data_IF_297303148359
#
_entry.id   IF_297303148359
#
_cell.length_a   1.000
_cell.length_b   1.000
_cell.length_c   1.000
_cell.angle_alpha   90.00
_cell.angle_beta   90.00
_cell.angle_gamma   90.00
#
_symmetry.space_group_name_H-M   'P 1'
#
loop_
_entity.id
_entity.type
_entity.pdbx_description
1 polymer ?
#
# COMPACT_ATOMS: atom_id res chain seq x y z
N UNK A 1 -15.35 -7.02 3.19
CA UNK A 1 -15.06 -5.95 2.48
C UNK A 1 -13.30 -5.70 2.14
N UNK A 2 -13.51 -5.88 0.77
CA UNK A 2 -12.05 -5.40 0.48
C UNK A 2 -11.12 -4.00 0.50
N UNK A 3 -10.54 -4.45 1.91
CA UNK A 3 -9.81 -2.58 1.70
C UNK A 3 -8.09 -3.22 2.22
N UNK A 4 -7.50 -2.65 2.35
CA UNK A 4 -6.23 -2.33 2.34
C UNK A 4 -5.97 -3.02 3.71
N UNK A 5 -6.39 -2.60 4.49
CA UNK A 5 -5.86 -3.17 5.97
C UNK A 5 -6.64 -4.89 6.19
N UNK A 6 -7.56 -4.76 5.48
CA UNK A 6 -8.19 -6.12 5.52
C UNK A 6 -7.15 -6.90 4.75
N UNK A 7 -6.32 -6.96 3.36
CA UNK A 7 -5.37 -7.62 2.75
C UNK A 7 -4.34 -7.64 3.53
N UNK A 8 -3.45 -6.79 4.51
CA UNK A 8 -2.71 -6.79 5.38
C UNK A 8 -2.66 -7.47 6.66
N UNK A 9 -4.08 -7.42 6.83
CA UNK A 9 -4.21 -8.14 8.22
C UNK A 9 -4.07 -9.57 7.74
N UNK A 10 -4.94 -10.53 6.82
CA UNK A 10 -4.88 -11.21 6.57
C UNK A 10 -3.78 -12.11 5.90
N UNK A 11 -2.63 -11.04 5.65
CA UNK A 11 -1.15 -11.54 5.18
C UNK A 11 -0.36 -11.90 6.48
N UNK A 12 -0.17 -10.79 6.99
CA UNK A 12 0.06 -11.04 8.61
C UNK A 12 -0.17 -11.71 9.50
N UNK A 13 -1.61 -12.86 9.91
CA UNK A 13 -2.01 -13.75 9.94
C UNK A 13 -1.71 -15.24 9.40
N UNK A 14 -2.02 -14.88 7.85
CA UNK A 14 -1.09 -16.22 7.60
C UNK A 14 0.64 -16.62 7.61
N UNK A 15 1.33 -15.33 7.58
CA UNK A 15 3.15 -15.55 7.93
C UNK A 15 3.21 -15.79 9.61
N UNK A 16 2.14 -14.87 10.34
CA UNK A 16 2.57 -15.83 11.87
C UNK A 16 2.07 -17.42 11.76
N UNK A 17 0.88 -17.89 11.23
CA UNK A 17 0.69 -19.06 11.32
C UNK A 17 1.99 -19.70 10.68
N UNK A 18 2.48 -19.39 9.85
CA UNK A 18 3.95 -19.71 9.11
C UNK A 18 5.02 -19.65 10.23
N UNK A 19 5.08 -19.08 11.10
CA UNK A 19 6.29 -18.41 11.99
C UNK A 19 6.36 -19.07 13.05
N UNK A 20 4.87 -18.97 13.84
CA UNK A 20 4.71 -19.30 15.17
C UNK A 20 4.57 -20.57 15.56
N UNK A 21 5.84 -20.99 16.65
CA UNK A 21 5.91 -22.14 16.74
C UNK A 21 4.68 -22.69 17.81
N UNK A 22 3.93 -21.62 18.42
CA UNK A 22 2.81 -21.97 19.37
C UNK A 22 1.11 -21.82 18.56
N UNK A 23 0.43 -21.98 18.78
CA UNK A 23 -1.10 -22.10 18.37
C UNK A 23 -1.43 -19.91 18.28
N UNK A 24 -1.55 -19.73 16.88
CA UNK A 24 -2.31 -18.20 16.74
C UNK A 24 -3.79 -18.43 16.71
N UNK A 25 -4.32 -17.71 17.38
CA UNK A 25 -5.61 -17.02 17.26
C UNK A 25 -5.89 -15.68 16.66
N UNK A 26 -7.09 -15.91 16.48
CA UNK A 26 -7.43 -14.34 15.76
C UNK A 26 -8.74 -13.74 16.39
N UNK A 27 -8.70 -12.96 16.72
CA UNK A 27 -10.09 -11.67 17.16
C UNK A 27 -10.85 -10.49 15.90
N UNK A 28 -11.54 -10.74 15.21
CA UNK A 28 -11.72 -9.79 14.06
C UNK A 28 -12.93 -8.52 15.25
N UNK A 29 -12.24 -7.41 15.40
CA UNK A 29 -12.66 -6.28 15.72
C UNK A 29 -14.02 -5.63 15.30
N UNK A 30 -14.09 -6.33 14.30
CA UNK A 30 -15.92 -5.69 13.34
C UNK A 30 -16.93 -6.75 14.44
N UNK A 31 -16.34 -7.85 14.66
CA UNK A 31 -17.74 -8.50 15.37
C UNK A 31 -18.16 -8.01 16.44
N UNK A 32 -17.42 -7.01 17.04
CA UNK A 32 -18.67 -6.29 18.41
C UNK A 32 -19.45 -5.72 17.83
N UNK A 33 -19.62 -4.77 16.89
CA UNK A 33 -20.27 -4.24 15.77
C UNK A 33 -21.87 -4.95 16.26
N UNK A 34 -22.22 -6.03 15.78
CA UNK A 34 -23.41 -6.96 15.81
C UNK A 34 -23.39 -7.82 17.14
N UNK A 35 -22.03 -8.16 17.89
CA UNK A 35 -22.13 -8.83 19.43
C UNK A 35 -21.38 -8.30 20.64
N UNK A 36 -21.72 -7.23 21.23
CA UNK A 36 -20.93 -7.05 22.36
C UNK A 36 -20.21 -7.71 23.36
N UNK A 37 -21.29 -8.94 23.32
CA UNK A 37 -20.51 -10.23 23.93
C UNK A 37 -19.08 -10.55 23.71
N UNK A 38 -18.77 -10.29 22.17
CA UNK A 38 -17.60 -11.06 21.96
C UNK A 38 -16.07 -9.88 22.13
N UNK A 39 -16.44 -8.69 22.97
CA UNK A 39 -15.27 -8.21 23.69
C UNK A 39 -15.19 -9.12 25.01
N UNK A 40 -16.10 -9.94 25.34
CA UNK A 40 -15.62 -10.55 26.76
C UNK A 40 -14.83 -11.79 26.38
N UNK A 41 -14.57 -12.22 24.58
CA UNK A 41 -13.98 -13.20 24.17
C UNK A 41 -12.88 -12.80 23.83
N UNK A 42 -12.59 -11.70 23.30
CA UNK A 42 -11.17 -10.86 22.93
C UNK A 42 -10.41 -10.43 24.05
N UNK A 43 -11.10 -10.12 25.04
CA UNK A 43 -10.57 -9.88 26.38
C UNK A 43 -9.89 -11.34 26.99
N UNK A 44 -10.79 -12.40 27.49
CA UNK A 44 -10.37 -13.78 27.26
C UNK A 44 -9.09 -14.11 26.36
N UNK A 45 -9.09 -13.81 25.56
CA UNK A 45 -7.72 -14.42 24.56
C UNK A 45 -6.66 -13.77 24.74
N UNK A 46 -7.00 -12.10 25.11
CA UNK A 46 -5.60 -11.49 25.89
C UNK A 46 -5.03 -12.24 27.04
N UNK A 47 -5.64 -11.69 28.22
CA UNK A 47 -5.40 -12.46 29.23
C UNK A 47 -4.44 -13.76 28.97
N UNK A 48 -4.76 -14.56 28.01
CA UNK A 48 -4.42 -15.73 27.94
C UNK A 48 -2.72 -16.06 26.69
N UNK A 49 -2.82 -14.91 26.50
CA UNK A 49 -1.27 -14.63 25.31
C UNK A 49 -0.03 -14.40 25.58
N UNK A 50 0.48 -14.62 25.29
CA UNK A 50 2.03 -14.13 25.49
C UNK A 50 2.33 -12.82 24.78
N UNK A 51 1.63 -12.95 23.69
CA UNK A 51 2.52 -11.66 22.41
C UNK A 51 0.64 -11.53 22.19
N UNK A 52 0.75 -10.49 21.70
CA UNK A 52 -0.57 -9.34 20.93
C UNK A 52 0.08 -8.99 20.32
N UNK A 53 -0.20 -9.44 18.57
CA UNK A 53 -0.28 -8.49 16.99
C UNK A 53 -1.39 -7.64 17.11
N UNK A 54 -1.21 -6.83 17.49
CA UNK A 54 -2.61 -5.52 17.27
C UNK A 54 -2.73 -4.66 16.30
N UNK A 55 -3.64 -5.00 15.36
CA UNK A 55 -3.95 -3.91 14.01
C UNK A 55 -5.31 -3.22 14.07
N UNK A 56 -5.27 -2.22 15.11
CA UNK A 56 -6.22 -1.37 15.33
C UNK A 56 -6.89 -0.36 14.00
N UNK A 57 -8.33 -0.31 13.61
CA UNK A 57 -8.69 1.07 13.07
C UNK A 57 -8.42 2.13 14.29
N UNK A 58 -8.70 3.61 13.49
CA UNK A 58 -8.32 4.30 14.40
C UNK A 58 -9.70 4.84 16.10
N UNK A 59 -10.88 4.62 15.74
CA UNK A 59 -11.65 4.46 16.27
C UNK A 59 -11.25 3.55 17.50
N UNK A 60 -10.83 2.07 17.40
CA UNK A 60 -10.51 1.22 18.11
C UNK A 60 -9.43 1.26 18.93
N UNK A 61 -7.99 2.13 18.31
CA UNK A 61 -6.85 2.77 19.18
C UNK A 61 -7.45 3.66 20.27
N UNK A 62 -8.34 4.85 19.77
CA UNK A 62 -8.82 5.29 21.22
C UNK A 62 -9.61 5.01 22.10
N UNK A 63 -11.03 4.01 21.71
CA UNK A 63 -11.39 3.79 22.43
C UNK A 63 -11.29 2.05 23.44
N UNK A 64 -10.31 1.03 22.79
CA UNK A 64 -10.37 -0.15 23.15
C UNK A 64 -8.41 -0.43 23.50
N UNK A 65 -8.09 0.28 22.76
CA UNK A 65 -6.66 0.23 23.48
C UNK A 65 -5.99 0.61 24.66
N UNK A 66 -6.76 1.47 25.25
CA UNK A 66 -6.06 1.84 27.21
C UNK A 66 -7.02 0.54 27.70
N UNK A 67 -7.49 -0.11 27.31
CA UNK A 67 -7.90 -1.42 28.02
C UNK A 67 -7.18 -2.51 27.88
N UNK A 68 -6.99 -2.71 26.68
CA UNK A 68 -6.36 -3.53 26.21
C UNK A 68 -4.83 -3.58 27.07
N UNK A 69 -4.12 -2.50 27.00
CA UNK A 69 -2.86 -1.65 27.59
C UNK A 69 -2.69 -2.21 29.09
N UNK A 70 -3.90 -2.14 29.78
CA UNK A 70 -4.39 -2.23 31.08
C UNK A 70 -4.26 -3.59 31.39
N UNK A 71 -5.02 -4.64 30.68
CA UNK A 71 -5.03 -6.03 31.03
C UNK A 71 -3.42 -6.64 30.81
N UNK A 72 -2.73 -6.33 29.36
CA UNK A 72 -1.71 -6.64 29.28
C UNK A 72 -0.05 -6.47 29.97
N UNK A 73 -0.92 -5.21 30.72
CA UNK A 73 0.27 -5.07 32.10
C UNK A 73 0.24 -5.96 33.09
N UNK A 74 -1.26 -6.33 33.28
CA UNK A 74 -1.85 -6.67 34.50
C UNK A 74 -1.61 -8.55 34.52
N UNK A 75 -1.49 -9.06 33.00
CA UNK A 75 -0.96 -10.59 32.66
C UNK A 75 0.52 -10.72 32.18
N UNK A 76 1.30 -9.85 32.10
CA UNK A 76 2.36 -9.37 31.13
C UNK A 76 2.64 -9.87 29.91
N UNK A 77 1.35 -9.41 29.04
CA UNK A 77 1.49 -9.65 27.93
C UNK A 77 2.13 -8.81 27.04
N UNK A 78 3.13 -9.22 26.31
CA UNK A 78 3.90 -8.38 25.16
C UNK A 78 2.74 -7.54 24.00
N UNK A 79 3.12 -6.26 23.77
CA UNK A 79 2.21 -6.24 22.65
C UNK A 79 2.89 -5.63 21.37
N UNK A 80 2.79 -5.95 20.37
CA UNK A 80 3.04 -5.42 19.04
C UNK A 80 2.28 -4.81 18.21
N UNK A 81 2.59 -3.44 18.26
CA UNK A 81 1.18 -2.47 17.33
C UNK A 81 1.61 -2.64 15.97
N UNK A 82 1.16 -3.45 14.76
CA UNK A 82 1.09 -2.97 13.17
C UNK A 82 0.23 -1.90 12.92
N UNK A 83 0.68 -1.08 12.64
CA UNK A 83 0.37 0.15 11.85
C UNK A 83 -0.02 0.24 10.13
N UNK A 84 -1.05 0.53 10.17
CA UNK A 84 -1.85 0.41 8.84
C UNK A 84 -2.21 1.53 8.87
N UNK A 85 -1.02 2.31 7.34
CA UNK A 85 -1.34 3.86 6.73
C UNK A 85 -0.72 4.47 7.61
N UNK A 86 -0.94 5.68 6.58
CA UNK A 86 0.26 7.20 7.37
C UNK A 86 -0.39 7.95 8.00
N UNK A 87 -1.02 7.51 9.19
CA UNK A 87 -1.85 8.66 9.67
C UNK A 87 -1.58 9.10 11.39
N UNK A 88 -0.60 7.77 11.98
CA UNK A 88 -0.72 7.58 13.34
C UNK A 88 -0.02 9.14 13.90
N UNK A 89 0.88 9.81 13.48
CA UNK A 89 1.69 10.92 14.00
C UNK A 89 0.94 11.97 13.51
N UNK A 90 -0.21 12.27 13.05
CA UNK A 90 -0.99 13.44 13.14
C UNK A 90 -1.97 12.96 14.52
N UNK A 91 -2.36 11.94 14.54
CA UNK A 91 -3.35 11.35 15.56
C UNK A 91 -3.37 11.46 16.58
N UNK A 92 -2.13 10.92 17.12
CA UNK A 92 -1.32 11.26 18.39
C UNK A 92 -1.53 12.93 19.04
N UNK A 93 -1.45 14.35 18.06
CA UNK A 93 -1.22 15.01 18.65
C UNK A 93 -2.38 15.47 19.62
N UNK A 94 -3.53 15.02 19.63
CA UNK A 94 -4.48 15.10 20.72
C UNK A 94 -5.01 14.12 21.91
N UNK A 95 -3.79 12.78 21.32
CA UNK A 95 -3.43 11.93 22.65
C UNK A 95 -2.53 11.29 23.44
N UNK A 96 -2.14 12.68 23.95
CA UNK A 96 -0.95 12.36 25.18
C UNK A 96 -0.91 11.17 26.17
N UNK A 97 -2.12 10.91 26.90
CA UNK A 97 -2.54 9.68 27.42
C UNK A 97 -2.12 8.06 26.47
N UNK A 98 -2.70 8.22 25.19
CA UNK A 98 -2.10 6.90 24.52
C UNK A 98 -0.47 7.15 24.15
N UNK A 99 0.09 8.08 23.81
CA UNK A 99 1.50 8.15 24.09
C UNK A 99 2.47 7.89 24.58
N UNK A 100 1.88 7.86 26.02
CA UNK A 100 2.56 7.34 27.03
C UNK A 100 2.42 5.99 27.50
N UNK A 101 1.37 5.48 26.86
CA UNK A 101 0.66 3.73 26.87
C UNK A 101 1.85 3.74 25.82
N UNK A 102 1.90 4.05 24.18
CA UNK A 102 2.49 3.38 23.45
C UNK A 102 4.12 3.45 23.37
N UNK A 103 4.61 4.59 24.12
CA UNK A 103 6.10 4.52 24.33
C UNK A 103 6.54 3.08 25.59
N UNK A 104 5.80 2.26 26.27
CA UNK A 104 5.54 1.67 26.91
C UNK A 104 5.59 0.23 26.56
N UNK A 105 5.06 0.16 25.22
CA UNK A 105 4.78 -1.45 24.24
C UNK A 105 5.55 -1.73 24.52
N UNK A 106 5.75 -3.50 23.50
CA UNK A 106 6.97 -3.58 23.45
C UNK A 106 7.54 -3.34 21.81
N UNK A 107 6.74 -3.38 20.93
CA UNK A 107 7.15 -2.26 19.40
C UNK A 107 5.59 -1.56 18.88
N UNK A 108 6.15 -0.80 18.11
CA UNK A 108 5.29 -0.19 16.94
C UNK A 108 5.48 -0.17 15.60
N UNK A 109 5.16 -1.16 14.84
CA UNK A 109 5.76 -1.25 13.53
C UNK A 109 4.94 -0.36 11.95
N UNK A 110 5.64 0.17 12.01
CA UNK A 110 5.12 1.38 10.45
C UNK A 110 5.52 0.96 9.56
N UNK A 111 5.07 1.60 8.19
CA UNK A 111 5.31 0.72 7.30
C UNK A 111 6.09 1.68 6.33
N UNK A 112 6.63 2.81 6.90
CA UNK A 112 7.11 3.70 5.88
C UNK A 112 8.27 4.67 6.87
N UNK A 113 9.47 4.93 6.51
CA UNK A 113 10.66 5.43 7.17
C UNK A 113 10.48 7.01 7.99
N UNK A 114 9.42 7.54 6.69
CA UNK A 114 9.42 8.85 7.34
C UNK A 114 8.03 8.40 8.73
N UNK A 115 6.85 8.12 8.61
CA UNK A 115 6.56 7.73 9.91
C UNK A 115 7.20 7.68 11.04
N UNK A 116 8.38 6.14 10.62
CA UNK A 116 9.67 6.08 11.62
C UNK A 116 9.96 7.54 12.35
N UNK A 117 10.41 8.15 11.29
CA UNK A 117 11.01 9.32 11.71
C UNK A 117 10.39 10.41 12.74
N UNK A 118 9.07 10.52 11.67
CA UNK A 118 8.09 11.02 12.76
C UNK A 118 7.59 11.13 14.11
N UNK A 119 7.38 9.97 13.90
CA UNK A 119 7.15 9.31 15.64
C UNK A 119 8.42 9.34 16.36
N UNK A 120 9.47 8.97 16.42
CA UNK A 120 10.70 8.92 17.19
C UNK A 120 11.39 10.68 16.92
N UNK A 121 10.92 11.45 16.18
CA UNK A 121 10.95 13.15 15.94
C UNK A 121 9.70 13.97 16.99
N UNK A 122 8.60 13.60 17.14
CA UNK A 122 7.74 14.34 17.13
C UNK A 122 7.07 13.75 18.89
N UNK A 123 7.57 12.62 19.06
CA UNK A 123 7.07 11.55 20.54
C UNK A 123 7.85 11.18 21.32
N UNK A 124 9.45 11.03 21.03
CA UNK A 124 10.32 10.81 21.46
C UNK A 124 10.30 9.03 21.61
N UNK A 125 9.55 7.77 20.98
CA UNK A 125 9.32 6.92 20.65
C UNK A 125 10.82 6.05 20.31
N UNK A 126 11.04 4.96 20.90
CA UNK A 126 12.68 4.24 20.78
C UNK A 126 12.36 2.97 20.85
N UNK A 127 10.52 2.49 20.83
CA UNK A 127 9.91 1.25 20.33
C UNK A 127 9.43 1.22 18.72
N UNK A 128 9.50 2.43 17.92
CA UNK A 128 9.34 2.09 16.38
C UNK A 128 10.59 1.57 15.28
N UNK A 129 9.99 0.70 14.49
CA UNK A 129 10.29 -0.33 13.37
C UNK A 129 9.73 0.37 12.30
N UNK A 130 10.69 -0.40 10.85
CA UNK A 130 9.85 -0.70 10.18
C UNK A 130 9.41 -2.35 10.30
N UNK A 131 8.24 -2.25 9.64
CA UNK A 131 7.69 -3.56 8.99
C UNK A 131 6.56 -3.58 7.47
N UNK A 132 7.55 -3.76 6.83
CA UNK A 132 6.65 -3.83 5.60
C UNK A 132 5.10 -4.13 4.91
N UNK A 133 4.69 -3.19 4.18
CA UNK A 133 3.16 -3.72 4.08
C UNK A 133 3.40 -4.77 2.91
N UNK A 134 3.93 -6.04 3.06
CA UNK A 134 4.58 -6.96 2.30
C UNK A 134 3.38 -7.46 1.02
N UNK A 135 3.74 -8.71 0.51
CA UNK A 135 2.76 -9.36 -0.04
C UNK A 135 3.29 -11.37 -0.49
N UNK A 136 2.42 -12.03 -0.57
CA UNK A 136 3.24 -13.37 -0.79
C UNK A 136 3.45 -14.08 -2.22
N UNK A 137 4.72 -12.84 -2.53
CA UNK A 137 5.73 -13.08 -3.75
C UNK A 137 7.20 -13.67 -3.21
N UNK A 138 7.51 -14.92 -3.75
CA UNK A 138 9.29 -14.93 -3.78
C UNK A 138 10.33 -14.14 -4.66
N UNK A 139 10.76 -13.01 -3.69
CA UNK A 139 11.90 -12.58 -4.33
C UNK A 139 12.83 -13.46 -4.93
N UNK A 140 13.30 -13.31 -6.29
CA UNK A 140 14.37 -13.97 -7.45
C UNK A 140 14.87 -13.14 -8.66
N UNK A 141 16.10 -12.70 -8.03
CA UNK A 141 16.70 -11.69 -9.29
C UNK A 141 16.76 -11.99 -10.34
N UNK A 142 17.28 -13.54 -10.20
CA UNK A 142 18.09 -13.91 -11.26
C UNK A 142 17.03 -15.14 -12.54
N UNK A 143 15.62 -15.49 -12.03
CA UNK A 143 14.86 -15.26 -12.53
C UNK A 143 13.70 -14.36 -13.02
N UNK A 144 14.00 -12.98 -12.72
CA UNK A 144 13.29 -12.09 -13.13
C UNK A 144 13.34 -11.28 -14.62
N UNK A 145 12.23 -12.04 -15.42
CA UNK A 145 12.57 -11.51 -16.80
C UNK A 145 12.01 -10.38 -17.30
N UNK A 146 13.26 -9.23 -17.21
CA UNK A 146 12.87 -7.76 -17.64
C UNK A 146 12.11 -8.13 -19.61
N UNK A 147 12.66 -9.18 -20.24
CA UNK A 147 11.90 -8.93 -21.70
C UNK A 147 10.18 -9.19 -21.67
N UNK A 148 9.51 -9.40 -20.44
CA UNK A 148 8.04 -9.74 -20.55
C UNK A 148 7.60 -8.63 -20.55
N UNK A 149 7.82 -7.20 -19.91
CA UNK A 149 7.61 -6.22 -19.56
C UNK A 149 7.53 -5.43 -21.34
N UNK A 150 8.42 -5.91 -21.85
CA UNK A 150 8.31 -5.29 -23.22
C UNK A 150 7.53 -6.09 -24.45
N UNK A 151 6.67 -6.49 -24.17
CA UNK A 151 5.84 -7.67 -25.09
C UNK A 151 4.90 -6.60 -25.72
N UNK A 152 4.74 -5.12 -25.61
CA UNK A 152 4.10 -4.21 -26.22
C UNK A 152 5.16 -3.35 -27.19
N UNK A 153 6.40 -3.58 -26.98
CA UNK A 153 7.20 -2.63 -27.70
C UNK A 153 7.18 -2.86 -28.93
N UNK A 154 6.72 -3.85 -29.82
CA UNK A 154 6.31 -4.34 -31.19
C UNK A 154 5.34 -3.77 -31.73
N UNK A 155 4.48 -3.65 -30.88
CA UNK A 155 3.04 -2.83 -31.15
C UNK A 155 2.84 -1.28 -30.94
N UNK A 156 3.93 -0.76 -30.87
CA UNK A 156 4.45 0.91 -30.48
C UNK A 156 3.26 1.70 -29.98
N UNK A 157 2.66 0.54 -28.58
CA UNK A 157 1.70 1.01 -27.99
C UNK A 157 2.42 0.92 -26.05
N UNK A 158 1.69 2.01 -25.74
CA UNK A 158 2.09 2.19 -24.36
C UNK A 158 1.00 2.10 -23.31
N UNK A 159 0.64 0.65 -23.00
CA UNK A 159 -0.89 0.23 -22.14
C UNK A 159 -0.09 0.55 -20.39
N UNK A 160 -1.06 1.55 -20.14
CA UNK A 160 -1.00 1.85 -18.61
C UNK A 160 -2.06 1.57 -17.53
N UNK A 161 -1.50 1.04 -16.81
CA UNK A 161 -2.89 0.40 -15.53
C UNK A 161 -2.74 1.41 -14.74
N UNK A 162 -4.37 2.04 -14.33
CA UNK A 162 -4.78 2.58 -12.82
C UNK A 162 -5.26 1.51 -12.13
N UNK A 163 -5.07 1.13 -10.75
CA UNK A 163 -5.63 0.42 -10.15
C UNK A 163 -5.70 1.33 -8.64
N UNK A 164 -7.24 1.31 -7.97
CA UNK A 164 -7.50 1.94 -7.27
C UNK A 164 -8.80 1.81 -7.37
N UNK A 165 -9.47 2.56 -5.52
CA UNK A 165 -10.72 2.81 -5.63
C UNK A 165 -11.22 4.18 -7.04
N UNK A 166 -12.12 3.79 -8.23
CA UNK A 166 -12.38 5.01 -8.65
C UNK A 166 -13.21 5.93 -8.53
N UNK A 167 -12.55 7.27 -8.16
CA UNK A 167 -12.38 8.08 -7.34
C UNK A 167 -12.02 9.57 -7.22
N UNK A 168 -12.50 11.13 -7.38
CA UNK A 168 -11.43 11.83 -7.35
C UNK A 168 -11.02 12.16 -6.58
N UNK A 169 -10.50 11.82 -5.59
CA UNK A 169 -9.57 11.83 -4.23
C UNK A 169 -8.05 10.86 -4.81
N UNK A 170 -8.70 9.87 -5.63
CA UNK A 170 -7.58 8.96 -5.89
C UNK A 170 -6.43 9.83 -7.50
N UNK A 171 -7.41 10.97 -8.04
CA UNK A 171 -6.53 11.86 -8.99
C UNK A 171 -7.41 11.36 -10.34
N UNK A 172 -8.39 11.01 -10.18
CA UNK A 172 -9.67 11.27 -11.73
C UNK A 172 -9.23 12.14 -12.50
N UNK A 173 -8.91 13.45 -12.00
CA UNK A 173 -8.98 14.56 -12.81
C UNK A 173 -7.71 15.20 -13.24
N UNK A 174 -6.89 14.67 -12.79
CA UNK A 174 -5.35 14.57 -12.76
C UNK A 174 -5.50 13.53 -14.04
N UNK A 175 -5.93 12.88 -14.02
CA UNK A 175 -5.65 11.54 -15.18
C UNK A 175 -6.64 11.97 -16.48
N UNK A 176 -7.45 12.33 -16.43
CA UNK A 176 -8.50 13.43 -17.67
C UNK A 176 -7.95 14.22 -17.79
N UNK A 177 -7.35 14.89 -17.47
CA UNK A 177 -6.44 16.27 -17.78
C UNK A 177 -5.08 16.15 -18.63
N UNK A 178 -4.46 14.57 -18.36
CA UNK A 178 -3.68 13.72 -18.74
C UNK A 178 -3.83 13.54 -20.16
N UNK A 179 -4.95 12.82 -20.37
CA UNK A 179 -5.37 12.05 -21.54
C UNK A 179 -5.87 12.98 -22.23
N UNK A 180 -6.76 14.43 -22.15
CA UNK A 180 -6.93 15.58 -22.66
C UNK A 180 -5.88 16.27 -23.57
N UNK A 181 -4.50 16.27 -22.87
CA UNK A 181 -3.37 16.39 -23.27
C UNK A 181 -2.73 15.73 -24.27
N UNK A 182 -2.66 14.59 -24.18
CA UNK A 182 -1.74 13.66 -24.53
C UNK A 182 -2.62 13.13 -26.13
N UNK A 183 -4.15 13.52 -25.82
CA UNK A 183 -5.00 13.62 -27.20
C UNK A 183 -5.07 14.36 -28.23
N UNK A 184 -5.21 15.89 -27.72
CA UNK A 184 -4.33 16.98 -28.47
C UNK A 184 -2.84 16.40 -29.26
N UNK A 185 -1.92 16.40 -28.26
CA UNK A 185 -0.59 15.66 -29.02
C UNK A 185 -0.22 14.82 -29.92
N UNK A 186 -1.60 14.27 -30.66
CA UNK A 186 -1.62 13.14 -31.09
C UNK A 186 -0.86 11.58 -30.67
N UNK A 187 -1.24 11.54 -29.30
CA UNK A 187 -1.10 10.03 -29.13
C UNK A 187 -2.10 8.82 -28.86
N UNK A 188 -3.22 9.49 -29.44
CA UNK A 188 -4.21 8.85 -29.79
C UNK A 188 -4.12 7.05 -30.60
N UNK A 189 -4.44 6.16 -29.51
CA UNK A 189 -3.85 4.30 -30.35
C UNK A 189 -2.54 4.35 -30.19
N UNK A 190 -2.04 5.35 -29.26
CA UNK A 190 -0.43 4.71 -29.23
C UNK A 190 -0.40 4.51 -27.47
N UNK A 191 -1.32 5.54 -26.54
CA UNK A 191 -1.17 4.97 -25.34
C UNK A 191 -2.82 5.01 -24.80
N UNK A 192 -3.28 3.64 -23.32
CA UNK A 192 -4.16 3.72 -22.95
C UNK A 192 -4.12 3.38 -21.60
N UNK A 193 -5.07 4.20 -21.14
CA UNK A 193 -5.34 3.98 -19.39
C UNK A 193 -6.54 3.05 -19.21
N UNK A 194 -6.17 1.84 -18.59
CA UNK A 194 -6.93 0.90 -17.96
C UNK A 194 -7.17 1.22 -17.02
N UNK A 195 -8.50 1.29 -16.28
CA UNK A 195 -9.08 1.68 -15.09
C UNK A 195 -9.66 0.68 -14.56
N UNK A 196 -9.33 0.11 -13.06
CA UNK A 196 -9.44 -0.95 -12.19
C UNK A 196 -9.83 -0.54 -11.41
N UNK A 197 -11.01 -0.69 -10.45
CA UNK A 197 -11.42 -0.45 -9.37
C UNK A 197 -13.01 -0.32 -8.56
N UNK A 198 -13.33 -0.09 -7.60
CA UNK A 198 -15.20 0.28 -7.36
C UNK A 198 -14.74 1.61 -7.56
N UNK A 199 -16.14 2.12 -8.43
CA UNK A 199 -16.92 3.11 -8.40
C UNK A 199 -16.92 3.82 -7.17
N UNK A 200 -16.84 4.95 -6.51
CA UNK A 200 -16.83 5.40 -5.27
C UNK A 200 -17.90 6.49 -5.08
N UNK A 201 -17.81 7.66 -6.60
CA UNK A 201 -18.59 8.39 -6.58
C UNK A 201 -18.94 8.56 -8.20
N UNK A 202 -19.60 9.36 -8.55
CA UNK A 202 -19.92 9.35 -10.28
C UNK A 202 -18.98 10.26 -10.96
N UNK A 203 -18.07 10.31 -10.91
CA UNK A 203 -17.14 11.56 -11.34
C UNK A 203 -16.41 10.66 -12.72
N UNK A 204 -16.30 9.76 -12.33
CA UNK A 204 -15.80 8.15 -13.74
C UNK A 204 -16.85 8.45 -15.04
N UNK A 205 -18.31 8.76 -14.47
CA UNK A 205 -19.60 8.48 -15.29
C UNK A 205 -19.77 9.63 -15.88
N UNK A 206 -19.76 10.66 -15.13
CA UNK A 206 -19.73 11.80 -15.46
C UNK A 206 -18.88 12.50 -16.46
N UNK A 207 -17.58 12.40 -16.31
CA UNK A 207 -16.57 13.05 -17.19
C UNK A 207 -15.65 12.40 -17.80
N UNK A 208 -15.38 10.73 -17.58
CA UNK A 208 -14.29 10.32 -18.44
C UNK A 208 -14.80 9.35 -19.68
N UNK A 209 -16.02 8.92 -18.32
CA UNK A 209 -16.70 7.93 -20.05
C UNK A 209 -16.95 8.67 -20.94
N UNK A 210 -16.43 7.33 -22.19
CA UNK A 210 -16.29 7.31 -23.49
C UNK A 210 -15.44 8.41 -24.01
N UNK A 211 -14.64 8.59 -23.01
CA UNK A 211 -13.62 9.77 -23.48
C UNK A 211 -12.44 8.86 -24.27
N UNK A 212 -11.37 9.09 -25.15
CA UNK A 212 -10.50 8.78 -26.28
C UNK A 212 -9.23 8.51 -25.12
N UNK A 213 -8.91 7.45 -25.13
CA UNK A 213 -7.65 6.49 -24.35
C UNK A 213 -8.34 6.22 -22.85
N UNK A 214 -9.00 6.69 -22.01
CA UNK A 214 -9.62 5.65 -21.02
C UNK A 214 -10.56 5.01 -21.10
N UNK A 215 -10.13 4.07 -20.67
CA UNK A 215 -11.23 2.58 -20.39
C UNK A 215 -11.31 1.93 -19.11
N UNK A 216 -12.77 1.79 -18.83
CA UNK A 216 -13.08 1.18 -17.49
C UNK A 216 -13.02 -0.17 -17.50
N UNK A 217 -12.42 -1.02 -16.84
CA UNK A 217 -12.12 -2.44 -16.98
C UNK A 217 -13.11 -3.51 -15.73
N UNK A 218 -13.26 -2.92 -14.44
CA UNK A 218 -14.30 -3.43 -13.90
C UNK A 218 -13.37 -3.50 -12.29
N UNK A 219 -13.73 -4.19 -11.36
CA UNK A 219 -12.85 -4.51 -10.19
C UNK A 219 -12.13 -5.85 -10.43
N UNK A 220 -11.03 -6.01 -10.14
CA UNK A 220 -9.80 -6.70 -9.95
C UNK A 220 -10.02 -7.35 -8.41
N UNK A 221 -10.26 -8.94 -8.55
CA UNK A 221 -10.20 -9.69 -7.31
C UNK A 221 -8.73 -9.82 -6.51
N UNK A 222 -8.38 -9.53 -5.64
CA UNK A 222 -7.15 -9.59 -4.89
C UNK A 222 -6.01 -10.30 -5.63
N UNK A 223 -6.55 -11.66 -6.07
CA UNK A 223 -5.64 -13.02 -6.52
C UNK A 223 -4.82 -12.21 -8.16
N UNK A 224 -6.17 -11.78 -8.84
CA UNK A 224 -5.79 -11.20 -10.39
C UNK A 224 -5.00 -10.18 -10.36
N UNK A 225 -4.60 -9.39 -9.67
CA UNK A 225 -4.09 -8.37 -9.46
C UNK A 225 -2.50 -8.44 -10.05
N UNK A 226 -1.66 -9.26 -9.43
CA UNK A 226 -0.66 -9.39 -9.91
C UNK A 226 -0.19 -10.08 -11.42
N UNK A 227 -1.22 -10.90 -11.86
CA UNK A 227 -1.03 -11.26 -13.10
C UNK A 227 -1.46 -10.37 -14.23
N UNK A 228 -2.92 -9.35 -13.38
CA UNK A 228 -3.18 -8.47 -14.65
C UNK A 228 -2.14 -7.14 -15.06
N UNK A 229 -1.39 -6.60 -13.88
CA UNK A 229 -0.55 -5.75 -13.73
C UNK A 229 0.46 -6.77 -14.44
N UNK A 230 1.48 -7.24 -15.03
CA UNK A 230 2.60 -8.17 -15.74
C UNK A 230 1.50 -7.74 -17.03
N UNK A 231 0.57 -7.37 -17.47
CA UNK A 231 0.64 -7.57 -18.92
C UNK A 231 0.42 -5.53 -19.26
N UNK A 232 0.76 -4.87 -18.74
CA UNK A 232 0.90 -3.46 -18.94
C UNK A 232 2.75 -2.89 -18.71
N UNK A 233 3.04 -1.85 -19.46
CA UNK A 233 3.80 -1.06 -19.40
C UNK A 233 4.29 -0.21 -18.09
N UNK A 234 2.86 0.31 -17.71
CA UNK A 234 3.17 1.12 -16.61
C UNK A 234 2.20 1.21 -15.45
N UNK A 235 2.48 1.38 -13.99
CA UNK A 235 1.31 2.23 -13.95
C UNK A 235 1.16 3.22 -13.44
N UNK A 236 0.11 4.10 -13.50
CA UNK A 236 0.03 5.21 -12.72
C UNK A 236 -0.98 5.23 -12.03
N UNK A 237 -0.43 6.39 -10.51
CA UNK A 237 -0.82 6.52 -9.21
C UNK A 237 -1.18 8.13 -8.92
N UNK A 238 -2.28 8.76 -9.45
CA UNK A 238 -2.00 10.21 -9.08
C UNK A 238 -2.38 10.56 -8.20
N UNK A 239 -2.83 9.78 -7.08
CA UNK A 239 -3.29 10.03 -5.76
C UNK A 239 -3.38 11.48 -5.17
N UNK A 240 -4.08 11.83 -4.80
CA UNK A 240 -4.34 13.51 -3.79
C UNK A 240 -4.64 12.65 -2.16
N UNK A 241 -4.86 11.85 -2.12
CA UNK A 241 -6.18 10.95 -1.02
C UNK A 241 -5.35 10.88 0.60
N UNK A 242 -5.61 12.13 1.41
CA UNK A 242 -4.77 11.83 2.59
C UNK A 242 -5.02 10.85 3.35
N UNK A 243 -5.41 9.82 3.24
CA UNK A 243 -5.33 8.68 3.93
C UNK A 243 -4.08 7.65 3.56
N UNK A 244 -3.39 7.87 2.52
CA UNK A 244 -2.49 7.46 2.01
C UNK A 244 -1.54 6.97 3.01
N UNK A 245 -1.26 5.58 3.04
CA UNK A 245 -0.04 5.11 3.79
C UNK A 245 1.16 4.20 2.86
N UNK A 246 1.27 3.28 2.96
CA UNK A 246 1.99 2.08 2.12
C UNK A 246 0.75 1.71 1.05
N UNK A 247 0.69 2.49 -0.20
CA UNK A 247 -0.41 1.60 -0.82
C UNK A 247 -0.09 -0.02 -1.33
N UNK A 248 -0.88 -0.65 -1.66
CA UNK A 248 -0.46 -1.85 -1.64
C UNK A 248 -0.25 -2.28 -3.26
N UNK A 249 -1.24 -1.50 -4.00
CA UNK A 249 -0.64 -1.60 -5.47
C UNK A 249 0.60 -1.01 -6.08
N UNK A 250 1.51 0.00 -5.24
CA UNK A 250 2.83 0.17 -5.68
C UNK A 250 3.74 -1.07 -5.14
N UNK A 251 3.21 -1.77 -4.08
CA UNK A 251 4.17 -2.93 -3.88
C UNK A 251 4.05 -4.18 -4.74
N UNK A 252 2.67 -4.20 -5.10
CA UNK A 252 2.11 -5.30 -5.93
C UNK A 252 2.80 -5.00 -7.57
N UNK A 253 2.70 -3.40 -8.07
CA UNK A 253 3.84 -3.26 -8.95
C UNK A 253 4.99 -3.14 -9.07
N UNK A 254 5.43 -2.93 -7.98
CA UNK A 254 6.98 -3.54 -8.31
C UNK A 254 7.30 -4.37 -8.09
N UNK A 255 6.46 -5.49 -7.29
CA UNK A 255 7.35 -6.83 -7.50
C UNK A 255 6.61 -7.66 -8.75
N UNK A 256 5.86 -6.91 -9.47
CA UNK A 256 6.09 -7.48 -11.47
C UNK A 256 6.68 -6.55 -11.89
N UNK A 257 7.54 -6.00 -11.43
CA UNK A 257 8.47 -4.84 -12.00
C UNK A 257 8.08 -3.72 -13.13
N UNK A 258 6.84 -3.51 -12.15
CA UNK A 258 6.20 -2.58 -13.68
C UNK A 258 6.57 -1.01 -13.05
N UNK A 259 6.76 -0.36 -13.85
CA UNK A 259 7.58 1.48 -13.87
C UNK A 259 6.60 1.89 -13.51
N UNK A 260 6.17 2.89 -12.10
CA UNK A 260 5.56 3.62 -11.53
C UNK A 260 5.85 5.02 -11.85
N UNK A 261 4.45 5.77 -12.52
CA UNK A 261 4.28 7.28 -12.30
C UNK A 261 3.35 7.34 -10.92
N UNK A 262 3.84 8.12 -9.97
CA UNK A 262 3.07 8.52 -9.13
C UNK A 262 3.20 10.13 -8.74
N UNK A 263 2.38 10.71 -8.01
CA UNK A 263 2.20 11.58 -7.53
C UNK A 263 3.40 12.03 -6.30
N UNK A 264 4.07 13.16 -5.87
CA UNK A 264 4.68 13.42 -4.85
C UNK A 264 4.20 13.78 -3.88
N UNK A 265 3.49 12.82 -3.17
CA UNK A 265 2.26 12.78 -2.47
C UNK A 265 2.40 11.55 -0.86
N UNK A 266 2.49 12.56 0.12
CA UNK A 266 2.63 11.53 1.34
C UNK A 266 4.00 10.50 1.16
N UNK A 267 3.40 9.63 1.44
CA UNK A 267 4.66 8.44 1.38
C UNK A 267 5.42 7.72 -0.24
N UNK A 268 4.87 8.33 -1.32
CA UNK A 268 4.75 7.79 -2.66
C UNK A 268 6.92 7.61 -2.79
N UNK A 269 6.91 8.56 -2.50
CA UNK A 269 8.27 8.93 -2.28
C UNK A 269 9.53 7.87 -2.30
N UNK A 270 8.48 7.09 -0.91
CA UNK A 270 9.43 5.53 -0.59
C UNK A 270 9.55 4.62 -1.50
N UNK A 271 8.57 4.50 -2.15
CA UNK A 271 8.32 3.19 -3.31
C UNK A 271 8.68 3.53 -4.43
N UNK A 272 8.66 5.28 -5.05
CA UNK A 272 8.93 5.34 -6.33
C UNK A 272 10.00 6.47 -6.35
N UNK A 273 11.21 6.06 -6.66
CA UNK A 273 12.50 7.08 -6.76
C UNK A 273 12.88 7.62 -8.47
N UNK A 274 12.71 8.53 -8.35
CA UNK A 274 12.60 9.77 -9.50
C UNK A 274 13.96 9.52 -10.65
N UNK A 275 13.01 8.67 -11.98
CA UNK A 275 14.43 8.86 -12.89
C UNK A 275 14.60 7.01 -12.65
N UNK A 276 14.93 6.36 -11.55
CA UNK A 276 15.35 4.91 -11.26
C UNK A 276 14.09 3.62 -11.78
N UNK A 277 13.18 3.81 -10.75
CA UNK A 277 12.09 2.68 -10.83
C UNK A 277 10.44 3.52 -11.58
N UNK A 278 10.76 4.61 -11.63
CA UNK A 278 9.56 5.48 -12.67
C UNK A 278 9.44 7.49 -12.14
N UNK A 279 8.74 7.41 -12.38
CA UNK A 279 8.47 9.06 -12.01
C UNK A 279 7.98 9.59 -10.92
N UNK A 280 8.03 10.67 -9.87
CA UNK A 280 7.20 11.85 -8.93
C UNK A 280 6.95 12.58 -9.95
N UNK A 281 5.48 12.70 -9.70
CA UNK A 281 5.23 14.11 -10.98
C UNK A 281 4.59 14.63 -9.70
N UNK A 282 4.52 16.22 -9.93
CA UNK A 282 4.02 17.05 -8.69
C UNK A 282 2.77 16.79 -9.03
N UNK A 283 1.90 16.68 -8.01
CA UNK A 283 0.29 16.69 -7.37
C UNK A 283 -0.17 17.76 -8.18
N UNK A 284 -1.35 17.32 -8.39
CA UNK A 284 -1.99 18.37 -9.64
C UNK A 284 -1.40 18.85 -11.00
N UNK A 285 -0.42 18.52 -11.11
CA UNK A 285 0.20 19.41 -12.57
C UNK A 285 0.20 17.94 -13.34
N UNK A 286 -0.51 17.96 -14.35
CA UNK A 286 -0.60 16.98 -15.08
C UNK A 286 0.22 17.23 -16.35
N UNK A 287 0.56 18.16 -16.56
CA UNK A 287 2.08 18.58 -17.69
C UNK A 287 3.49 17.03 -17.19
N UNK A 288 3.50 17.49 -15.38
CA UNK A 288 4.39 16.34 -15.23
C UNK A 288 4.07 14.97 -15.11
N UNK A 289 2.97 14.59 -15.41
CA UNK A 289 2.82 13.10 -15.84
C UNK A 289 2.56 13.04 -16.93
N UNK A 290 2.03 13.90 -18.26
CA UNK A 290 2.62 14.18 -19.41
C UNK A 290 3.57 13.20 -20.24
N UNK A 291 4.73 14.41 -19.23
CA UNK A 291 6.08 13.87 -20.07
C UNK A 291 6.69 12.74 -19.41
N UNK A 292 6.46 12.57 -18.37
CA UNK A 292 6.61 11.10 -17.43
C UNK A 292 6.13 9.94 -18.70
N UNK A 293 4.78 10.00 -18.93
CA UNK A 293 4.40 8.99 -19.93
C UNK A 293 4.80 9.16 -21.42
N UNK A 294 5.31 10.12 -22.01
CA UNK A 294 5.78 10.04 -23.31
C UNK A 294 7.09 9.88 -23.26
N UNK A 295 7.73 9.90 -22.15
CA UNK A 295 9.52 9.64 -22.01
C UNK A 295 9.26 7.48 -21.95
N UNK A 296 8.23 7.37 -21.00
CA UNK A 296 8.10 6.34 -21.51
C UNK A 296 7.79 5.66 -22.68
N UNK A 297 6.51 5.57 -23.29
CA UNK A 297 6.35 6.07 -24.58
C UNK A 297 7.47 5.99 -25.95
N UNK A 298 8.19 7.03 -25.74
CA UNK A 298 9.21 6.91 -26.49
C UNK A 298 10.67 6.31 -26.24
N UNK A 299 10.67 5.46 -25.39
CA UNK A 299 11.96 4.51 -24.59
C UNK A 299 11.67 3.50 -24.19
N UNK A 300 11.69 2.73 -24.81
CA UNK A 300 11.58 0.99 -24.95
C UNK A 300 12.69 0.63 -23.84
N UNK A 301 13.95 0.75 -23.65
CA UNK A 301 15.17 0.61 -22.92
C UNK A 301 14.95 1.42 -21.50
N UNK A 302 14.40 2.37 -21.54
CA UNK A 302 14.33 2.89 -20.20
C UNK A 302 13.35 2.03 -19.44
N UNK A 303 12.35 1.68 -20.27
CA UNK A 303 11.24 0.83 -19.44
C UNK A 303 11.54 -0.05 -18.99
N UNK A 304 12.33 -0.97 -19.74
CA UNK A 304 13.47 -2.04 -19.30
C UNK A 304 13.80 -2.02 -18.25
N UNK A 305 15.08 -0.58 -18.19
CA UNK A 305 15.54 -0.35 -16.63
C UNK A 305 15.14 -0.40 -15.38
N UNK A 306 14.01 0.67 -15.14
CA UNK A 306 12.99 1.02 -14.52
C UNK A 306 11.98 -0.14 -14.25
N UNK A 307 11.83 -0.97 -14.68
CA UNK A 307 11.12 -2.37 -14.93
C UNK A 307 12.21 -3.50 -14.09
N UNK A 308 13.18 -3.73 -13.96
CA UNK A 308 14.36 -3.96 -13.11
C UNK A 308 14.62 -3.10 -12.16
N UNK A 309 14.69 -2.33 -11.99
CA UNK A 309 14.80 -1.57 -10.54
C UNK A 309 13.51 -1.16 -9.77
N UNK A 310 12.56 -1.32 -10.39
CA UNK A 310 11.33 -1.79 -9.54
C UNK A 310 11.10 -3.36 -8.97
N UNK A 311 11.53 -4.09 -9.64
CA UNK A 311 11.24 -5.60 -9.16
C UNK A 311 12.61 -5.42 -7.92
N UNK A 312 14.13 -4.80 -8.40
CA UNK A 312 14.85 -5.23 -7.37
C UNK A 312 14.52 -4.53 -5.75
N UNK A 313 13.72 -2.88 -6.07
CA UNK A 313 13.48 -2.56 -5.10
C UNK A 313 11.67 -3.38 -4.20
N UNK A 314 11.36 -4.18 -4.95
CA UNK A 314 10.44 -4.97 -4.19
C UNK A 314 10.76 -6.34 -2.97
N UNK A 315 12.00 -6.27 -3.35
CA UNK A 315 12.97 -7.03 -2.28
C UNK A 315 12.00 -7.07 -0.57
N UNK A 316 12.32 -5.83 -0.32
CA UNK A 316 12.08 -5.47 0.91
C UNK A 316 10.61 -5.45 1.32
N UNK A 317 9.35 -5.91 -0.10
CA UNK A 317 7.97 -5.98 0.37
C UNK A 317 7.79 -7.42 -0.17
N UNK A 318 9.31 -8.63 -0.17
CA UNK A 318 8.87 -9.76 -0.28
C UNK A 318 8.02 -10.46 1.50
N UNK A 319 7.37 -11.62 0.91
CA UNK A 319 7.11 -12.51 2.21
C UNK A 319 8.37 -13.30 3.10
N UNK A 320 9.46 -13.35 2.37
CA UNK A 320 11.05 -13.56 2.64
C UNK A 320 11.51 -12.50 4.15
N UNK A 321 11.69 -11.23 3.40
CA UNK A 321 11.95 -10.58 4.53
C UNK A 321 10.82 -10.13 5.26
N UNK A 322 9.68 -10.00 4.93
CA UNK A 322 8.73 -10.03 6.09
C UNK A 322 9.05 -10.93 7.47
N UNK A 323 9.36 -12.29 7.24
CA UNK A 323 9.34 -13.65 7.74
C UNK A 323 10.40 -13.33 8.80
N UNK A 324 11.52 -13.01 8.03
CA UNK A 324 12.71 -12.99 8.78
C UNK A 324 12.21 -11.50 9.79
N UNK A 325 11.81 -10.39 9.30
CA UNK A 325 11.41 -9.13 10.55
C UNK A 325 10.67 -9.81 11.27
N UNK A 326 9.41 -10.89 11.26
CA UNK A 326 8.22 -11.12 11.97
C UNK A 326 9.16 -11.72 13.39
N UNK A 327 9.99 -13.02 12.68
CA UNK A 327 10.97 -13.60 13.73
C UNK A 327 11.41 -13.05 14.55
N UNK A 328 12.25 -11.84 14.83
CA UNK A 328 13.44 -10.59 15.93
C UNK A 328 11.80 -10.41 16.39
N UNK A 329 10.38 -9.92 16.09
CA UNK A 329 9.43 -9.47 16.65
C UNK A 329 9.30 -10.31 17.04
N UNK A 330 8.82 -11.82 17.18
CA UNK A 330 8.14 -12.94 18.11
C UNK A 330 9.08 -13.62 18.81
N UNK A 331 10.34 -13.75 18.78
CA UNK A 331 11.25 -14.53 19.59
C UNK A 331 11.71 -13.38 21.06
#
# INVERSE_FOLDING_TARGET
>A
KLDGQTVKTRDLYRLLNECACEKVDFYDTEEYKYNKFSLLEMFWKVMRCKTLCYLPAHGNLKKVFPLIYFISVLFRVKIHYFVVGGWLDEYLKNLPRHCRKLARIEGIHVETHKLESSLKALYGFKNVDIFPNFRFFSYDVDKYDASAVSLNAETGKLNVAFVSRVEQSKGLDTLLKVAEILSSRGYIGKIVFDLYGQKRDDYFDAHMSGKPMLEYKGILQPDEVLNTLKSYDALIFPTHYDGEGCPGILVEALSVGLPIIASDWKYNAEFVENGINGFLCQTFNAESYVNAIISLAESPDMRKVMARESYVKSRFFSVDEARELLNRIIS
#
